data_IF_123992090595
#
_entry.id   IF_123992090595
#
_cell.length_a   1.000
_cell.length_b   1.000
_cell.length_c   1.000
_cell.angle_alpha   90.00
_cell.angle_beta   90.00
_cell.angle_gamma   90.00
#
_symmetry.space_group_name_H-M   'P 1'
#
loop_
_entity.id
_entity.type
_entity.pdbx_description
1 polymer ?
#
# COMPACT_ATOMS: atom_id res chain seq x y z
N UNK A 1 -29.06 6.12 -4.77
CA UNK A 1 -28.46 5.67 -6.68
C UNK A 1 -26.94 5.16 -6.53
N UNK A 2 -26.13 5.29 -6.13
CA UNK A 2 -24.91 5.57 -6.69
C UNK A 2 -24.34 3.79 -5.78
N UNK A 3 -25.04 3.22 -5.06
CA UNK A 3 -24.11 2.28 -4.73
C UNK A 3 -25.68 1.22 -5.68
N UNK A 4 -26.45 0.57 -5.97
CA UNK A 4 -26.99 0.28 -7.06
C UNK A 4 -26.74 0.29 -8.42
N UNK A 5 -26.01 1.74 -8.97
CA UNK A 5 -25.24 1.99 -10.45
C UNK A 5 -23.97 0.85 -10.25
N UNK A 6 -23.32 0.97 -9.02
CA UNK A 6 -22.01 0.30 -8.54
C UNK A 6 -21.82 -1.61 -8.83
N UNK A 7 -23.54 -1.77 -8.23
CA UNK A 7 -24.25 -2.91 -8.27
C UNK A 7 -24.23 -3.24 -9.69
N UNK A 8 -24.68 -2.88 -10.78
CA UNK A 8 -25.45 -3.03 -11.99
C UNK A 8 -23.86 -3.04 -12.66
N UNK A 9 -22.88 -2.63 -12.56
CA UNK A 9 -21.95 -2.13 -13.37
C UNK A 9 -20.87 -3.35 -13.14
N UNK A 10 -21.07 -4.28 -12.12
CA UNK A 10 -20.64 -5.73 -12.35
C UNK A 10 -20.97 -6.56 -13.09
N UNK A 11 -22.54 -6.43 -13.07
CA UNK A 11 -22.89 -7.46 -14.18
C UNK A 11 -23.45 -6.99 -15.90
N UNK A 12 -23.29 -5.76 -15.95
CA UNK A 12 -22.99 -4.65 -17.38
C UNK A 12 -21.82 -5.10 -17.86
N UNK A 13 -20.69 -5.07 -16.87
CA UNK A 13 -19.47 -5.64 -17.59
C UNK A 13 -18.59 -7.32 -17.58
N UNK A 14 -19.82 -7.90 -17.11
CA UNK A 14 -19.61 -8.98 -16.91
C UNK A 14 -18.59 -9.67 -16.24
N UNK A 15 -18.37 -9.20 -14.92
CA UNK A 15 -17.08 -9.22 -14.09
C UNK A 15 -17.60 -10.50 -13.16
N UNK A 16 -16.50 -11.51 -13.21
CA UNK A 16 -16.65 -12.76 -12.31
C UNK A 16 -15.89 -12.49 -11.17
N UNK A 17 -14.85 -11.62 -11.05
CA UNK A 17 -14.43 -11.10 -9.65
C UNK A 17 -14.13 -9.32 -9.17
N UNK A 18 -15.15 -9.39 -8.59
CA UNK A 18 -15.51 -7.87 -8.27
C UNK A 18 -14.02 -7.48 -6.76
N UNK A 19 -12.75 -7.07 -7.28
CA UNK A 19 -11.83 -6.82 -6.76
C UNK A 19 -12.12 -4.96 -6.31
N UNK A 20 -11.83 -4.52 -4.75
CA UNK A 20 -11.97 -3.24 -4.49
C UNK A 20 -11.51 -3.40 -3.03
N UNK A 21 -11.11 -2.06 -2.97
CA UNK A 21 -10.75 -2.17 -0.97
C UNK A 21 -11.81 -3.05 -0.07
N UNK A 22 -12.00 -2.75 1.33
CA UNK A 22 -12.45 -3.36 1.86
C UNK A 22 -13.64 -2.64 2.88
N UNK A 23 -13.53 -1.30 2.34
CA UNK A 23 -14.95 -0.42 2.49
C UNK A 23 -15.73 -0.76 1.27
N UNK A 24 -15.32 -1.10 0.28
CA UNK A 24 -16.43 -1.69 -1.04
C UNK A 24 -16.96 -2.84 -0.60
N UNK A 25 -17.13 -3.06 0.57
CA UNK A 25 -17.53 -4.72 1.13
C UNK A 25 -19.35 -4.57 0.90
N UNK A 26 -19.57 -3.66 1.36
CA UNK A 26 -21.23 -3.43 1.38
C UNK A 26 -21.64 -3.16 0.27
N UNK A 27 -21.37 -2.64 -0.75
CA UNK A 27 -21.40 -2.94 -2.25
C UNK A 27 -21.89 -4.13 -2.55
N UNK A 28 -20.78 -4.71 -2.81
CA UNK A 28 -20.55 -6.44 -3.31
C UNK A 28 -21.46 -7.09 -2.45
N UNK A 29 -21.36 -7.30 -1.24
CA UNK A 29 -22.24 -7.66 -0.50
C UNK A 29 -24.19 -7.53 -1.45
N UNK A 30 -24.51 -6.36 -1.59
CA UNK A 30 -26.05 -5.92 -2.18
C UNK A 30 -25.58 -6.59 -3.68
N UNK A 31 -24.56 -6.60 -4.19
CA UNK A 31 -23.98 -7.32 -5.50
C UNK A 31 -24.18 -8.83 -5.26
N UNK A 32 -24.07 -9.97 -4.25
CA UNK A 32 -24.10 -11.00 -4.41
C UNK A 32 -25.59 -11.00 -4.32
N UNK A 33 -26.12 -10.27 -3.06
CA UNK A 33 -27.71 -10.81 -2.98
C UNK A 33 -28.64 -10.53 -3.77
N UNK A 34 -28.71 -9.42 -4.45
CA UNK A 34 -29.67 -8.69 -5.20
C UNK A 34 -29.26 -9.24 -7.03
N UNK A 35 -27.87 -9.62 -7.53
CA UNK A 35 -27.78 -9.80 -8.57
C UNK A 35 -28.29 -11.12 -9.45
N UNK A 36 -28.70 -12.16 -8.30
CA UNK A 36 -28.87 -13.50 -8.33
C UNK A 36 -30.79 -13.12 -8.95
N UNK A 37 -31.35 -12.38 -7.90
CA UNK A 37 -33.03 -11.83 -8.48
C UNK A 37 -33.27 -11.62 -9.50
N UNK A 38 -32.71 -10.95 -10.25
CA UNK A 38 -32.46 -10.37 -11.34
C UNK A 38 -32.15 -11.41 -12.78
N UNK A 39 -31.57 -12.39 -12.24
CA UNK A 39 -30.96 -13.41 -13.22
C UNK A 39 -29.49 -13.67 -13.78
N UNK A 40 -28.67 -12.82 -12.54
CA UNK A 40 -27.26 -12.34 -12.83
C UNK A 40 -26.37 -12.99 -11.77
N UNK A 41 -25.23 -13.77 -12.44
CA UNK A 41 -24.86 -14.09 -11.43
C UNK A 41 -24.15 -13.54 -10.33
N UNK A 42 -24.24 -14.12 -9.04
CA UNK A 42 -23.56 -13.70 -8.20
C UNK A 42 -21.69 -13.55 -7.90
N UNK A 43 -21.30 -12.14 -8.49
CA UNK A 43 -19.02 -12.17 -8.33
C UNK A 43 -18.91 -13.28 -7.25
N UNK A 44 -17.81 -13.00 -7.38
CA UNK A 44 -16.59 -13.33 -6.54
C UNK A 44 -16.29 -11.62 -6.47
N UNK A 45 -15.92 -11.74 -4.78
CA UNK A 45 -15.39 -10.84 -4.43
C UNK A 45 -14.09 -11.31 -3.59
N UNK A 46 -13.16 -10.28 -4.28
CA UNK A 46 -12.02 -9.64 -3.21
C UNK A 46 -11.33 -8.43 -2.80
N UNK A 47 -11.18 -8.69 -1.38
CA UNK A 47 -11.08 -7.14 -0.55
C UNK A 47 -9.36 -7.08 -0.42
N UNK A 48 -9.10 -5.64 -0.74
CA UNK A 48 -7.62 -5.12 -0.30
C UNK A 48 -7.94 -4.63 1.33
N UNK A 49 -6.68 -4.88 2.02
CA UNK A 49 -6.70 -3.99 3.45
C UNK A 49 -7.09 -2.44 2.91
N UNK A 50 -7.48 -1.68 3.86
CA UNK A 50 -7.03 0.35 3.48
C UNK A 50 -5.67 0.42 4.43
N UNK A 51 -4.73 1.14 3.17
CA UNK A 51 -3.70 1.65 3.74
C UNK A 51 -3.72 3.12 4.75
N UNK A 52 -3.14 2.58 5.97
CA UNK A 52 -3.35 4.20 6.40
C UNK A 52 -1.92 5.24 5.63
N UNK A 53 -2.48 6.56 5.79
CA UNK A 53 -1.40 7.87 5.10
C UNK A 53 -0.28 7.83 6.27
N UNK A 54 0.56 8.66 5.76
CA UNK A 54 1.97 8.39 5.86
C UNK A 54 2.02 8.92 7.73
N UNK A 55 1.28 9.91 8.03
CA UNK A 55 1.30 10.14 9.75
C UNK A 55 -0.02 9.23 10.64
N UNK A 56 -0.10 7.55 9.71
CA UNK A 56 -0.89 7.19 10.96
C UNK A 56 -1.75 6.84 11.23
N UNK A 57 -2.41 8.06 10.36
CA UNK A 57 -3.82 8.32 10.59
C UNK A 57 -4.56 7.71 9.30
N UNK A 58 -6.07 8.10 9.29
CA UNK A 58 -6.84 7.17 7.87
C UNK A 58 -5.92 8.41 6.24
N UNK A 59 -5.80 7.78 5.54
CA UNK A 59 -5.12 8.69 4.27
C UNK A 59 -6.28 9.91 3.87
N UNK A 60 -5.81 10.89 3.99
CA UNK A 60 -6.68 11.80 2.72
C UNK A 60 -5.91 12.85 1.98
N UNK A 61 -6.55 13.17 0.85
CA UNK A 61 -6.24 14.56 -0.08
C UNK A 61 -6.21 15.73 1.08
N UNK A 62 -6.74 15.80 2.19
CA UNK A 62 -6.93 17.39 2.62
C UNK A 62 -5.22 17.04 3.75
N UNK A 63 -5.31 16.74 3.75
CA UNK A 63 -4.39 16.11 4.78
C UNK A 63 -2.42 16.23 4.04
N UNK A 64 -2.35 15.57 3.07
CA UNK A 64 -1.61 15.50 2.13
C UNK A 64 -0.93 14.36 2.76
N UNK A 65 -1.51 13.10 3.49
CA UNK A 65 -0.79 12.30 3.98
C UNK A 65 -0.62 11.11 3.21
N UNK A 66 -0.47 11.13 1.86
CA UNK A 66 -0.10 10.22 1.18
C UNK A 66 0.66 10.57 0.29
N UNK A 67 1.68 9.39 -0.52
CA UNK A 67 2.27 9.48 -1.86
C UNK A 67 1.86 9.84 -3.14
N UNK A 68 2.02 10.79 -3.91
CA UNK A 68 1.45 10.50 -5.25
C UNK A 68 1.64 9.81 -6.30
N UNK A 69 1.39 9.43 -7.53
CA UNK A 69 2.08 8.83 -8.50
C UNK A 69 2.66 9.91 -9.25
N UNK A 70 2.33 11.47 -9.07
CA UNK A 70 2.64 12.39 -9.69
C UNK A 70 3.91 13.20 -8.86
N UNK A 71 4.05 12.92 -7.50
CA UNK A 71 4.95 13.32 -7.03
C UNK A 71 6.60 13.09 -7.57
N UNK A 72 7.35 14.54 -7.38
CA UNK A 72 8.80 14.09 -7.44
C UNK A 72 9.08 13.51 -7.03
N UNK A 73 10.66 12.27 -6.70
CA UNK A 73 11.65 12.09 -5.92
C UNK A 73 11.84 13.03 -5.04
N UNK A 74 12.07 14.14 -5.30
CA UNK A 74 12.26 15.13 -3.65
C UNK A 74 10.93 15.03 -2.94
N UNK A 75 9.75 15.31 -3.51
CA UNK A 75 8.64 15.57 -2.87
C UNK A 75 8.28 13.92 -1.82
N UNK A 76 8.41 13.02 -2.51
CA UNK A 76 8.68 11.88 -1.51
C UNK A 76 9.64 11.19 -0.84
N UNK A 77 10.19 12.69 -0.89
CA UNK A 77 11.54 11.94 0.17
C UNK A 77 11.63 12.92 0.99
N UNK A 78 10.98 14.26 0.78
CA UNK A 78 10.38 15.10 1.55
C UNK A 78 8.93 14.83 2.52
N UNK A 79 7.85 13.90 1.88
CA UNK A 79 6.84 12.95 2.54
C UNK A 79 7.01 11.82 3.59
N UNK A 80 8.22 11.05 3.21
CA UNK A 80 8.53 9.92 3.85
C UNK A 80 9.79 10.54 5.39
N UNK A 81 10.05 11.57 4.85
CA UNK A 81 10.96 12.35 6.03
C UNK A 81 10.30 12.70 7.54
N UNK A 82 9.07 12.83 7.05
CA UNK A 82 7.83 13.05 8.01
C UNK A 82 6.94 11.67 8.43
N UNK A 83 7.08 11.00 7.89
CA UNK A 83 6.10 9.88 7.94
C UNK A 83 6.18 9.30 9.31
N UNK A 84 5.01 9.05 9.93
CA UNK A 84 5.24 7.68 10.90
C UNK A 84 6.05 6.84 11.41
N UNK A 85 6.36 6.18 11.84
CA UNK A 85 7.74 5.03 11.98
C UNK A 85 7.50 4.85 13.66
N UNK A 86 6.46 4.14 13.86
CA UNK A 86 6.74 3.75 15.35
C UNK A 86 7.41 2.23 15.56
N UNK A 87 8.29 1.84 16.76
CA UNK A 87 8.27 0.53 16.70
C UNK A 87 7.62 -0.12 16.42
N UNK A 88 6.34 -0.10 16.63
CA UNK A 88 5.59 -0.78 16.80
C UNK A 88 5.12 -1.61 15.42
N UNK A 89 4.97 -2.71 14.91
CA UNK A 89 4.36 -3.56 13.67
C UNK A 89 2.48 -2.85 13.32
N UNK A 90 1.79 -2.88 14.18
CA UNK A 90 0.63 -2.65 14.02
C UNK A 90 0.22 -1.11 13.38
N UNK A 91 -0.72 -1.05 12.61
CA UNK A 91 -1.13 0.32 11.80
C UNK A 91 0.11 0.91 11.26
N UNK A 92 1.36 0.39 11.49
CA UNK A 92 2.58 1.28 10.97
C UNK A 92 2.76 1.46 9.44
N UNK A 93 2.45 2.55 9.08
CA UNK A 93 1.93 3.26 7.51
C UNK A 93 3.61 2.64 6.74
N UNK A 94 4.32 2.84 7.04
CA UNK A 94 6.09 2.33 6.54
C UNK A 94 6.16 1.04 6.10
N UNK A 95 5.78 -0.10 7.07
CA UNK A 95 5.62 -1.27 7.18
C UNK A 95 4.57 -1.59 6.04
N UNK A 96 3.51 -1.27 6.41
CA UNK A 96 2.20 -1.07 5.23
C UNK A 96 2.73 -0.78 3.88
N UNK A 97 3.65 0.34 2.98
CA UNK A 97 3.91 0.29 2.02
C UNK A 97 4.92 -0.48 1.96
N UNK A 98 6.39 -0.77 2.53
CA UNK A 98 7.31 -2.03 2.36
C UNK A 98 6.29 -3.26 1.60
N UNK A 99 5.28 -4.05 2.44
CA UNK A 99 4.43 -4.92 2.25
C UNK A 99 3.50 -4.79 1.13
N UNK A 100 2.46 -3.85 0.59
CA UNK A 100 1.91 -3.77 -0.57
C UNK A 100 2.28 -2.98 -1.71
N UNK A 101 3.13 -2.49 -1.48
CA UNK A 101 4.01 -1.74 -2.67
C UNK A 101 5.63 -2.00 -3.16
N UNK A 102 6.15 -1.87 -2.29
CA UNK A 102 7.80 -1.92 -2.39
C UNK A 102 7.83 -3.89 -2.50
N UNK A 103 7.92 -4.93 -1.87
CA UNK A 103 8.11 -6.60 -1.31
C UNK A 103 7.33 -6.89 -2.86
N UNK A 104 5.96 -6.44 -2.98
CA UNK A 104 6.04 -7.52 -4.24
C UNK A 104 6.41 -6.88 -5.77
N UNK A 105 7.23 -5.79 -5.91
CA UNK A 105 7.73 -5.25 -7.04
C UNK A 105 9.12 -5.43 -7.00
N UNK A 106 9.80 -5.28 -6.32
CA UNK A 106 11.34 -5.49 -5.91
C UNK A 106 11.68 -6.85 -5.63
N UNK A 107 12.74 -7.49 -6.15
CA UNK A 107 12.98 -9.13 -5.62
C UNK A 107 13.69 -8.37 -4.19
N UNK A 108 14.38 -7.48 -4.07
CA UNK A 108 15.42 -7.17 -2.89
C UNK A 108 15.22 -5.58 -2.60
N UNK A 109 15.12 -5.94 -1.08
CA UNK A 109 14.87 -4.38 -0.48
C UNK A 109 16.48 -4.33 0.51
N UNK A 110 16.92 -3.24 0.11
CA UNK A 110 18.65 -3.16 0.80
C UNK A 110 18.25 -2.19 1.93
N UNK A 111 18.73 -2.46 3.00
CA UNK A 111 19.05 -1.40 4.17
C UNK A 111 20.55 -0.83 4.66
N UNK A 112 20.76 0.01 4.11
CA UNK A 112 21.88 0.84 4.20
C UNK A 112 22.04 1.53 5.56
N UNK A 113 23.55 1.21 6.46
CA UNK A 113 23.18 1.41 7.86
C UNK A 113 25.28 1.21 7.41
N UNK A 114 25.51 2.26 8.58
CA UNK A 114 27.35 2.53 8.86
C UNK A 114 27.35 1.14 9.76
N UNK A 115 28.32 0.10 9.87
CA UNK A 115 28.93 -0.89 9.76
C UNK A 115 28.87 -0.77 11.64
N UNK A 116 28.71 0.36 12.55
CA UNK A 116 29.04 0.56 14.06
C UNK A 116 27.37 0.53 14.19
N UNK A 117 26.41 0.20 13.63
CA UNK A 117 25.07 -0.19 13.57
C UNK A 117 24.64 -1.69 13.04
N UNK A 118 25.85 -2.05 12.25
CA UNK A 118 25.47 -3.84 12.19
C UNK A 118 25.48 -3.92 10.50
N UNK A 119 25.83 -2.71 10.01
CA UNK A 119 26.21 -3.06 8.70
C UNK A 119 25.09 -3.21 7.70
N UNK A 120 25.18 -3.43 6.64
CA UNK A 120 24.34 -3.18 5.14
C UNK A 120 23.28 -4.56 5.42
N UNK A 121 22.11 -4.74 5.48
CA UNK A 121 21.31 -5.55 5.34
C UNK A 121 20.53 -5.46 4.05
N UNK A 122 20.18 -7.07 3.67
CA UNK A 122 19.60 -7.56 2.55
C UNK A 122 17.91 -7.90 2.79
N UNK A 123 17.02 -7.97 2.28
CA UNK A 123 15.68 -8.86 2.54
C UNK A 123 15.28 -8.91 1.06
N UNK A 124 14.67 -10.40 1.20
CA UNK A 124 13.56 -10.71 -0.06
C UNK A 124 12.54 -11.66 0.24
N UNK A 125 12.46 -11.40 1.30
CA UNK A 125 11.03 -11.18 1.81
C UNK A 125 10.34 -10.26 2.88
N UNK A 126 9.11 -9.51 2.89
CA UNK A 126 8.45 -9.18 3.61
C UNK A 126 8.67 -9.57 5.17
N UNK A 127 8.26 -11.05 5.26
CA UNK A 127 7.95 -11.21 6.67
C UNK A 127 9.55 -11.31 7.35
N UNK A 128 10.95 -11.29 6.68
CA UNK A 128 11.78 -11.02 7.50
C UNK A 128 12.48 -10.10 8.22
N UNK A 129 12.11 -8.74 6.91
CA UNK A 129 12.27 -7.47 7.29
C UNK A 129 11.08 -7.21 9.07
N UNK A 130 9.76 -7.68 8.64
CA UNK A 130 8.71 -7.31 9.47
C UNK A 130 9.19 -8.23 11.03
N UNK A 131 9.84 -9.09 10.69
CA UNK A 131 10.25 -9.77 12.06
C UNK A 131 11.34 -9.09 12.60
N UNK A 132 12.64 -9.02 11.81
CA UNK A 132 13.67 -8.26 12.54
C UNK A 132 13.16 -6.39 12.91
N UNK A 133 12.26 -6.17 12.22
CA UNK A 133 11.72 -4.68 12.95
C UNK A 133 11.06 -4.88 14.24
N UNK A 134 10.06 -6.11 14.41
CA UNK A 134 9.71 -6.24 15.56
C UNK A 134 10.50 -6.75 16.70
N UNK A 135 11.64 -7.19 16.41
CA UNK A 135 13.02 -8.19 17.25
C UNK A 135 13.59 -6.66 17.37
N UNK A 136 13.27 -5.35 17.07
CA UNK A 136 14.38 -4.37 17.86
C UNK A 136 15.66 -4.21 16.65
N UNK A 137 15.92 -5.04 16.07
CA UNK A 137 17.49 -5.25 15.12
C UNK A 137 17.11 -4.12 13.91
N UNK A 138 16.07 -3.50 13.97
CA UNK A 138 16.29 -2.45 12.93
C UNK A 138 15.45 -1.68 13.15
N UNK A 139 16.50 -0.14 13.12
CA UNK A 139 15.82 1.18 13.63
C UNK A 139 14.79 1.50 12.84
N UNK A 140 13.58 2.26 13.21
CA UNK A 140 12.83 3.06 12.51
C UNK A 140 13.09 4.30 11.32
N UNK A 141 14.27 4.67 11.66
CA UNK A 141 15.11 5.42 10.70
C UNK A 141 15.70 5.08 8.64
N UNK A 142 16.44 3.74 9.43
CA UNK A 142 16.95 3.10 8.65
C UNK A 142 15.90 2.05 7.68
N UNK A 143 14.45 1.70 8.20
CA UNK A 143 13.27 0.85 7.56
C UNK A 143 12.71 2.52 6.81
N UNK A 144 12.80 3.48 6.99
CA UNK A 144 12.12 4.55 6.47
C UNK A 144 12.83 4.88 5.71
N UNK A 145 13.99 4.59 5.76
CA UNK A 145 15.20 5.17 4.29
C UNK A 145 15.02 3.92 3.54
N UNK A 146 14.98 3.10 3.65
CA UNK A 146 15.00 1.74 3.04
C UNK A 146 13.40 1.54 2.24
N UNK A 147 12.43 1.93 3.35
CA UNK A 147 11.08 1.99 2.37
C UNK A 147 11.01 3.17 1.33
N UNK A 148 11.65 4.28 1.48
CA UNK A 148 11.98 6.14 0.68
C UNK A 148 12.88 5.07 -0.69
N UNK A 149 13.82 4.35 -0.69
CA UNK A 149 14.57 4.35 -1.79
C UNK A 149 13.59 2.89 -2.78
N UNK A 150 13.37 2.31 -1.95
CA UNK A 150 12.05 1.44 -2.39
C UNK A 150 10.77 1.73 -2.92
N UNK A 151 10.35 3.02 -2.68
CA UNK A 151 9.20 3.54 -2.84
C UNK A 151 9.67 4.62 -4.20
N UNK A 152 10.46 4.94 -4.48
CA UNK A 152 11.50 5.66 -5.39
C UNK A 152 11.62 4.60 -6.52
N UNK A 153 12.23 4.00 -6.38
CA UNK A 153 12.44 2.88 -7.54
C UNK A 153 10.79 2.49 -7.75
N UNK A 154 10.41 1.86 -7.41
CA UNK A 154 9.04 1.34 -7.68
C UNK A 154 8.81 2.39 -8.29
N UNK A 155 8.40 3.62 -7.96
CA UNK A 155 7.66 4.86 -8.98
C UNK A 155 8.64 5.58 -10.01
N UNK A 156 9.73 5.21 -10.46
CA UNK A 156 10.34 5.70 -11.38
C UNK A 156 9.71 5.34 -12.98
N UNK A 157 9.10 4.38 -13.58
CA UNK A 157 8.60 4.12 -14.53
C UNK A 157 7.67 4.94 -14.59
N UNK A 158 6.92 5.09 -13.59
CA UNK A 158 5.51 6.67 -13.79
C UNK A 158 6.04 7.44 -13.88
N UNK A 159 7.31 8.28 -12.78
CA UNK A 159 7.63 9.69 -13.22
C UNK A 159 8.56 9.76 -14.68
N UNK A 160 9.46 8.64 -14.86
CA UNK A 160 10.04 9.17 -16.26
C UNK A 160 8.47 9.54 -17.57
N UNK A 161 7.44 8.47 -17.05
CA UNK A 161 6.10 8.62 -18.31
C UNK A 161 5.59 10.01 -18.17
N UNK A 162 5.39 11.01 -17.10
CA UNK A 162 5.10 12.09 -16.54
C UNK A 162 5.98 12.72 -16.78
N UNK A 163 7.35 12.72 -16.88
CA UNK A 163 8.01 13.37 -17.65
C UNK A 163 8.61 14.54 -15.81
N UNK A 164 8.58 13.79 -14.79
CA UNK A 164 9.17 14.43 -13.18
C UNK A 164 10.54 13.44 -13.42
#
# INVERSE_FOLDING_TARGET
VYPIMQMVDIHTLGVDLALGGIDQRKIHMLAREYLPTIGAKAPLCMHTPIINGLNGKKMSSSEGNYISVADTEEDIRKKMKKAFCPPEIEENPILQVLKYHVFPRLDTVTLKRPEKFGGDMEFTSYEECEKLYGEGKIHPADLKAACTEGIVEVLAPARDYLGL
#
